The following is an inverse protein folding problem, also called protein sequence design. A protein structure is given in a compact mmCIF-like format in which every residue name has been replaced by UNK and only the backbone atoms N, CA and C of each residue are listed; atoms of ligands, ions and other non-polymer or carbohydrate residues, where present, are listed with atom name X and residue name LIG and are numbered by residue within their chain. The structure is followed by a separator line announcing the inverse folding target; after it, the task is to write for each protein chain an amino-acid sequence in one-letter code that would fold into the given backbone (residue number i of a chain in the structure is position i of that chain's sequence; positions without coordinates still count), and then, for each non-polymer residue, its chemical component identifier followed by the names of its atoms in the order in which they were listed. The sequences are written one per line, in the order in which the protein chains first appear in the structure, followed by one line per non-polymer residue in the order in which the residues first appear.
data_IF_648354332028
#
_entry.id   IF_648354332028
#
_cell.length_a   1.000
_cell.length_b   1.000
_cell.length_c   1.000
_cell.angle_alpha   90.00
_cell.angle_beta   90.00
_cell.angle_gamma   90.00
#
_symmetry.space_group_name_H-M   'P 1'
#
loop_
_entity.id
_entity.type
_entity.pdbx_description
1 polymer ?
#
# COMPACT_ATOMS: atom_id res chain seq x y z
N UNK A 1 -0.74 18.71 -16.41
CA UNK A 1 -0.89 17.31 -17.12
C UNK A 1 0.07 16.37 -16.67
N UNK A 2 1.11 16.25 -16.09
CA UNK A 2 2.12 15.15 -15.48
C UNK A 2 1.43 14.52 -14.35
N UNK A 3 0.65 15.34 -13.18
CA UNK A 3 -0.49 14.73 -11.96
C UNK A 3 -1.53 14.02 -12.46
N UNK A 4 -1.92 14.50 -14.17
CA UNK A 4 -3.14 14.35 -14.26
C UNK A 4 -2.83 12.39 -14.90
N UNK A 5 -1.07 12.22 -16.11
CA UNK A 5 -1.39 11.33 -16.10
C UNK A 5 -0.98 10.38 -15.10
N UNK A 6 -0.30 10.42 -14.19
CA UNK A 6 -0.17 9.67 -13.19
C UNK A 6 -1.08 9.14 -12.58
N UNK A 7 -2.14 9.64 -12.28
CA UNK A 7 -3.88 9.30 -11.80
C UNK A 7 -4.87 8.30 -12.81
N UNK A 8 -4.62 8.50 -13.91
CA UNK A 8 -5.67 8.07 -14.83
C UNK A 8 -5.40 6.45 -15.15
N UNK A 9 -6.59 5.40 -15.69
CA UNK A 9 -6.49 4.59 -15.79
C UNK A 9 -6.40 3.89 -17.43
N UNK A 10 -6.48 5.09 -18.08
CA UNK A 10 -6.05 5.16 -19.45
C UNK A 10 -5.06 5.10 -20.12
N UNK A 11 -4.28 4.23 -19.92
CA UNK A 11 -2.65 4.53 -20.71
C UNK A 11 -2.45 5.12 -21.64
N UNK A 12 -3.14 4.59 -22.31
CA UNK A 12 -3.06 5.00 -23.89
C UNK A 12 -3.50 6.56 -24.44
N UNK A 13 -4.50 7.11 -24.07
CA UNK A 13 -4.90 7.95 -23.50
C UNK A 13 -4.05 9.30 -23.01
N UNK A 14 -3.20 8.81 -21.54
CA UNK A 14 -2.53 9.48 -21.25
C UNK A 14 -1.17 9.57 -22.74
N UNK A 15 -0.58 8.09 -22.77
CA UNK A 15 0.33 8.45 -23.65
C UNK A 15 0.34 8.92 -24.80
N UNK A 16 -0.80 9.62 -25.45
CA UNK A 16 -1.37 10.50 -26.97
C UNK A 16 -1.49 11.49 -26.19
N UNK A 17 -1.84 11.71 -25.09
CA UNK A 17 -1.89 13.13 -24.45
C UNK A 17 -0.47 14.12 -24.85
N UNK A 18 0.58 13.57 -23.37
CA UNK A 18 1.45 13.29 -23.19
C UNK A 18 2.66 13.54 -24.12
N UNK A 19 2.10 12.90 -25.21
CA UNK A 19 3.46 13.09 -26.51
C UNK A 19 2.99 14.24 -27.69
N UNK A 20 1.87 14.55 -26.96
CA UNK A 20 1.58 16.29 -27.37
C UNK A 20 0.92 17.39 -26.13
N UNK A 21 1.40 17.00 -25.10
CA UNK A 21 0.82 17.33 -23.91
C UNK A 21 0.80 19.17 -23.95
N UNK A 22 2.00 20.22 -24.99
CA UNK A 22 1.52 21.92 -25.04
C UNK A 22 0.16 22.22 -25.84
N UNK A 23 0.09 21.45 -27.18
CA UNK A 23 -1.25 21.48 -27.78
C UNK A 23 -2.49 21.11 -26.82
N UNK A 24 -2.73 20.27 -26.14
CA UNK A 24 -3.15 19.67 -25.80
C UNK A 24 -3.59 20.74 -24.14
N UNK A 25 -2.63 20.96 -23.95
CA UNK A 25 -2.98 22.24 -23.03
C UNK A 25 -3.33 23.33 -23.44
N UNK A 26 -2.89 23.82 -24.62
CA UNK A 26 -3.33 24.95 -25.73
C UNK A 26 -4.92 24.69 -25.82
N UNK A 27 -5.39 23.81 -26.10
CA UNK A 27 -6.45 23.34 -26.62
C UNK A 27 -7.56 23.58 -25.12
N UNK A 28 -6.76 23.03 -24.46
CA UNK A 28 -7.74 23.27 -22.81
C UNK A 28 -8.08 24.05 -22.13
N UNK A 29 -6.90 25.15 -22.31
CA UNK A 29 -7.30 26.75 -22.15
C UNK A 29 -8.13 27.49 -22.94
N UNK A 30 -8.17 27.54 -24.23
CA UNK A 30 -8.75 27.57 -25.26
C UNK A 30 -10.59 26.98 -25.09
N UNK A 31 -10.74 25.91 -24.83
CA UNK A 31 -12.17 25.33 -24.52
C UNK A 31 -12.46 25.84 -22.92
N UNK A 32 -11.73 26.49 -21.89
CA UNK A 32 -12.10 27.07 -21.12
C UNK A 32 -12.68 28.47 -21.35
N UNK A 33 -11.37 29.12 -21.78
CA UNK A 33 -11.70 30.31 -22.07
C UNK A 33 -13.64 30.60 -22.82
N UNK A 34 -13.77 29.75 -24.10
CA UNK A 34 -14.92 29.77 -24.78
C UNK A 34 -15.97 28.92 -23.99
N UNK A 35 -15.63 28.30 -23.02
CA UNK A 35 -17.05 28.10 -21.76
C UNK A 35 -17.45 26.51 -22.25
N UNK A 36 -16.97 26.31 -23.81
CA UNK A 36 -17.30 25.04 -24.66
C UNK A 36 -16.33 23.65 -23.54
N UNK A 37 -15.73 23.77 -22.61
CA UNK A 37 -15.08 22.55 -21.32
C UNK A 37 -16.40 22.18 -20.90
N UNK A 38 -17.47 22.68 -20.70
CA UNK A 38 -18.88 22.29 -19.96
C UNK A 38 -19.68 21.43 -21.17
N UNK A 39 -19.39 21.26 -22.57
CA UNK A 39 -19.93 20.17 -23.15
C UNK A 39 -19.09 18.85 -23.07
N UNK A 40 -17.85 19.18 -22.78
CA UNK A 40 -17.30 18.11 -22.95
C UNK A 40 -16.96 17.52 -21.70
N UNK A 41 -17.41 17.76 -20.77
CA UNK A 41 -17.56 17.06 -19.49
C UNK A 41 -18.10 15.50 -19.47
N UNK A 42 -17.19 14.58 -19.19
CA UNK A 42 -17.84 13.08 -19.41
C UNK A 42 -17.56 11.96 -18.32
N UNK A 43 -18.15 11.18 -17.70
CA UNK A 43 -17.96 10.33 -16.88
C UNK A 43 -18.28 8.77 -17.23
N UNK A 44 -17.34 8.03 -16.94
CA UNK A 44 -18.01 6.46 -16.87
C UNK A 44 -18.17 6.28 -15.56
N UNK A 45 -19.63 5.59 -15.42
CA UNK A 45 -20.19 5.11 -14.46
C UNK A 45 -19.70 3.65 -13.80
N UNK A 46 -19.07 3.01 -12.90
CA UNK A 46 -18.54 2.21 -13.09
C UNK A 46 -19.06 1.59 -10.99
N UNK A 47 -19.48 -0.21 -11.26
CA UNK A 47 -19.91 -0.31 -9.75
C UNK A 47 -18.61 -1.37 -9.13
N UNK A 48 -18.17 -1.24 -8.08
CA UNK A 48 -17.10 -1.63 -7.26
C UNK A 48 -17.97 -2.42 -6.49
N UNK A 49 -17.72 -3.72 -6.11
CA UNK A 49 -18.29 -4.44 -4.97
C UNK A 49 -16.35 -4.28 -4.19
N UNK A 50 -16.74 -4.07 -2.83
CA UNK A 50 -16.30 -3.94 -1.60
C UNK A 50 -15.74 -5.80 -1.15
N UNK A 51 -14.66 -5.78 -0.25
CA UNK A 51 -15.03 -7.22 0.14
C UNK A 51 -15.56 -7.72 0.88
N UNK A 52 -16.43 -7.07 1.71
CA UNK A 52 -17.70 -6.17 2.38
C UNK A 52 -18.83 -7.02 1.59
N UNK A 53 -19.08 -7.23 0.50
CA UNK A 53 -19.86 -7.12 -0.38
C UNK A 53 -20.99 -6.06 -0.11
N UNK A 54 -20.50 -5.00 0.16
CA UNK A 54 -21.12 -3.50 0.00
C UNK A 54 -21.02 -3.15 -1.72
N UNK A 55 -21.80 -2.74 -2.36
CA UNK A 55 -21.72 -1.95 -3.76
C UNK A 55 -20.97 -0.48 -3.65
N UNK A 56 -20.03 -0.36 -4.26
CA UNK A 56 -20.20 1.70 -4.92
C UNK A 56 -19.93 2.08 -5.80
N UNK A 57 -21.06 2.73 -5.76
CA UNK A 57 -21.14 3.74 -7.51
C UNK A 57 -19.84 4.38 -7.82
N UNK A 58 -18.94 4.48 -8.76
CA UNK A 58 -17.70 5.26 -9.21
C UNK A 58 -18.23 5.77 -10.09
N UNK A 59 -18.16 7.50 -10.15
CA UNK A 59 -17.94 8.14 -11.65
C UNK A 59 -16.74 8.31 -11.69
N UNK A 60 -16.00 7.68 -12.77
CA UNK A 60 -14.59 7.63 -13.14
C UNK A 60 -14.99 8.52 -14.27
N UNK A 61 -13.96 10.14 -14.23
CA UNK A 61 -14.12 10.82 -15.48
C UNK A 61 -13.47 10.42 -16.53
N UNK A 62 -13.79 10.83 -17.84
CA UNK A 62 -13.06 10.73 -19.18
C UNK A 62 -11.67 11.68 -19.24
N UNK A 63 -10.67 11.48 -19.81
CA UNK A 63 -9.30 12.22 -19.49
C UNK A 63 -9.56 13.63 -19.73
N UNK A 64 -10.49 13.94 -20.11
CA UNK A 64 -10.55 15.71 -20.51
C UNK A 64 -11.06 16.17 -19.10
N UNK A 65 -12.22 15.55 -18.72
CA UNK A 65 -13.04 16.09 -17.11
C UNK A 65 -11.59 15.54 -16.25
N UNK A 66 -10.75 14.57 -16.11
CA UNK A 66 -9.92 14.34 -14.93
C UNK A 66 -8.74 15.73 -14.94
N UNK A 67 -8.11 16.20 -16.31
CA UNK A 67 -7.37 16.92 -16.71
C UNK A 67 -7.19 18.40 -16.20
N UNK A 68 -9.08 18.50 -16.16
CA UNK A 68 -9.63 19.61 -15.59
C UNK A 68 -10.17 19.74 -14.03
N UNK A 69 -10.60 18.54 -13.22
CA UNK A 69 -10.29 18.60 -12.30
C UNK A 69 -9.09 18.78 -11.30
N UNK A 70 -8.14 18.12 -12.33
CA UNK A 70 -6.76 18.20 -11.58
C UNK A 70 -6.33 19.84 -11.77
N UNK A 71 -6.89 20.23 -12.34
CA UNK A 71 -6.30 22.38 -12.59
C UNK A 71 -7.15 22.98 -11.44
N UNK A 72 -8.36 22.43 -11.59
CA UNK A 72 -9.26 23.04 -9.92
C UNK A 72 -8.75 22.71 -9.05
N UNK A 73 -8.09 21.08 -8.52
CA UNK A 73 -6.82 21.13 -7.82
C UNK A 73 -5.67 21.63 -7.13
N UNK A 74 -4.79 22.21 -8.03
CA UNK A 74 -3.70 23.16 -8.37
C UNK A 74 -4.11 24.26 -8.05
N UNK A 75 -5.62 25.41 -8.46
CA UNK A 75 -5.70 26.23 -7.42
C UNK A 75 -6.13 26.92 -6.47
N UNK A 76 -7.61 25.47 -6.45
CA UNK A 76 -8.00 25.50 -4.63
C UNK A 76 -7.07 24.89 -3.84
N UNK A 77 -6.27 23.81 -3.87
CA UNK A 77 -5.59 23.42 -3.20
C UNK A 77 -4.55 24.52 -1.79
N UNK A 78 -3.91 25.86 -2.38
CA UNK A 78 -3.14 26.46 -1.98
C UNK A 78 -4.03 27.29 -0.89
N UNK A 79 -5.40 27.75 -1.22
CA UNK A 79 -6.13 28.80 -0.76
C UNK A 79 -6.58 27.43 0.81
N UNK A 80 -7.25 26.48 0.04
CA UNK A 80 -7.26 25.41 1.24
C UNK A 80 -5.83 25.12 2.54
N UNK A 81 -4.97 24.80 1.89
CA UNK A 81 -3.73 24.96 2.74
C UNK A 81 -3.08 26.03 3.68
N UNK A 82 -3.51 27.28 2.96
CA UNK A 82 -3.25 28.75 3.52
C UNK A 82 -4.15 28.56 4.65
N UNK A 83 -5.47 28.75 5.03
CA UNK A 83 -6.42 28.33 5.87
C UNK A 83 -6.38 27.60 6.86
N UNK A 84 -6.06 26.11 6.11
CA UNK A 84 -5.50 24.85 7.57
C UNK A 84 -4.45 25.74 8.01
N UNK A 85 -3.43 25.98 7.39
CA UNK A 85 -2.24 26.34 8.26
C UNK A 85 -2.34 27.42 8.90
N UNK A 86 -2.86 28.61 8.95
CA UNK A 86 -3.69 29.66 9.89
C UNK A 86 -4.17 29.13 11.07
N UNK A 87 -4.94 28.20 11.11
CA UNK A 87 -5.96 27.93 11.81
C UNK A 87 -5.43 26.62 12.56
N UNK A 88 -4.36 26.06 12.30
CA UNK A 88 -3.47 25.29 12.59
C UNK A 88 -4.79 23.47 12.32
N UNK A 89 -4.97 23.22 11.74
CA UNK A 89 -6.22 22.24 11.24
C UNK A 89 -5.47 21.22 11.57
N UNK A 90 -5.56 19.56 11.47
CA UNK A 90 -4.82 18.83 11.60
C UNK A 90 -5.50 17.27 10.33
N UNK A 91 -6.67 17.85 9.68
CA UNK A 91 -6.76 17.29 8.75
C UNK A 91 -6.75 17.76 7.16
N UNK A 92 -5.60 17.12 6.76
CA UNK A 92 -5.54 18.11 5.29
C UNK A 92 -6.00 16.99 4.07
N UNK A 93 -6.19 17.26 3.16
CA UNK A 93 -6.35 16.66 1.94
C UNK A 93 -4.93 15.91 1.38
N UNK A 94 -4.99 14.49 1.21
CA UNK A 94 -4.02 13.81 0.90
C UNK A 94 -3.25 13.78 2.17
N UNK A 95 -3.64 13.78 3.19
CA UNK A 95 -2.95 13.54 4.36
C UNK A 95 -3.37 12.21 4.78
N UNK A 96 -2.56 10.80 4.29
CA UNK A 96 -2.25 9.24 4.59
C UNK A 96 -2.84 9.12 6.31
N UNK A 97 -3.15 8.21 6.35
CA UNK A 97 -3.41 7.64 7.41
C UNK A 97 -1.97 7.46 8.37
N UNK A 98 -0.92 7.44 7.29
CA UNK A 98 0.13 7.38 7.84
C UNK A 98 0.81 9.10 7.11
N UNK A 99 0.74 10.15 7.22
CA UNK A 99 1.56 11.41 6.42
C UNK A 99 2.83 11.30 6.84
N UNK A 100 3.62 11.84 5.90
CA UNK A 100 5.27 12.15 6.37
C UNK A 100 5.02 13.53 6.97
N UNK A 101 3.94 13.90 7.04
CA UNK A 101 3.98 14.57 7.84
C UNK A 101 3.74 14.45 9.72
N UNK A 102 4.80 14.36 10.47
CA UNK A 102 4.34 13.20 11.54
C UNK A 102 3.29 13.92 12.30
N UNK A 103 3.42 15.45 12.35
CA UNK A 103 1.89 15.63 13.63
C UNK A 103 0.88 15.76 13.17
N UNK A 104 0.79 15.98 11.88
CA UNK A 104 -0.66 15.85 11.25
C UNK A 104 -1.49 14.26 10.72
N UNK A 105 -0.20 13.20 11.06
CA UNK A 105 -1.12 11.82 10.66
C UNK A 105 -2.19 11.33 11.79
N UNK A 106 -3.19 10.57 11.42
CA UNK A 106 -3.98 10.19 12.53
C UNK A 106 -3.01 8.86 12.84
N UNK A 107 -2.38 7.97 12.89
CA UNK A 107 -1.72 7.57 13.28
C UNK A 107 -0.92 8.29 14.83
N UNK A 108 -0.40 9.22 14.32
CA UNK A 108 0.69 10.18 15.41
C UNK A 108 -0.66 11.11 16.02
N UNK A 109 -1.81 11.38 15.92
CA UNK A 109 -2.88 11.58 16.74
C UNK A 109 -2.99 10.48 17.94
N UNK A 110 -3.37 9.06 17.20
CA UNK A 110 -4.23 8.02 18.11
C UNK A 110 -2.92 8.10 19.21
N UNK A 111 -1.58 8.17 18.71
CA UNK A 111 -0.37 7.79 19.56
C UNK A 111 -0.27 8.79 20.86
N UNK A 112 -0.24 10.25 20.44
CA UNK A 112 -0.80 11.42 21.28
C UNK A 112 -1.80 11.12 22.39
N UNK A 113 -3.02 11.00 21.64
CA UNK A 113 -3.87 10.27 22.87
C UNK A 113 -4.05 9.04 23.71
N UNK A 114 -3.37 8.30 23.26
CA UNK A 114 -3.36 7.00 24.60
C UNK A 114 -1.67 7.29 25.03
N UNK A 115 -1.10 8.27 24.31
CA UNK A 115 0.51 7.54 25.60
C UNK A 115 0.17 9.25 26.50
N UNK A 116 -0.17 10.20 25.89
CA UNK A 116 0.13 11.53 26.54
C UNK A 116 -1.04 12.11 27.26
N UNK A 117 -2.19 11.98 26.66
CA UNK A 117 -3.41 12.58 26.89
C UNK A 117 -3.96 11.46 27.77
N UNK A 118 -3.48 11.20 29.18
CA UNK A 118 -3.78 10.44 29.98
C UNK A 118 -5.09 10.64 30.66
N UNK A 119 -5.26 12.46 30.65
CA UNK A 119 -6.24 13.05 31.57
C UNK A 119 -7.68 12.85 30.54
N UNK A 120 -8.10 12.31 29.45
CA UNK A 120 -8.72 11.72 28.76
C UNK A 120 -9.26 10.15 28.93
N UNK A 121 -10.49 9.95 29.18
CA UNK A 121 -10.84 8.72 29.28
C UNK A 121 -11.74 7.94 28.42
N UNK A 122 -12.92 8.96 27.91
CA UNK A 122 -13.70 8.71 26.67
C UNK A 122 -13.75 8.92 25.17
N UNK A 123 -13.67 7.93 24.91
CA UNK A 123 -14.08 8.36 23.20
C UNK A 123 -15.59 8.40 21.95
N UNK A 124 -15.16 9.02 21.42
CA UNK A 124 -16.64 9.21 20.49
C UNK A 124 -16.04 8.93 19.32
N UNK A 125 -16.31 7.88 18.56
CA UNK A 125 -16.64 7.40 17.04
C UNK A 125 -17.38 8.48 16.46
N UNK A 126 -17.71 8.50 15.19
CA UNK A 126 -19.41 9.20 14.08
C UNK A 126 -18.28 9.27 13.01
N UNK A 127 -19.69 8.97 12.27
CA UNK A 127 -19.02 8.16 10.73
C UNK A 127 -20.08 8.95 10.06
N UNK A 128 -20.22 9.81 8.68
CA UNK A 128 -21.26 10.74 8.43
C UNK A 128 -21.43 9.66 7.32
N UNK A 129 -23.36 9.96 7.45
CA UNK A 129 -24.14 8.95 6.39
C UNK A 129 -23.96 9.27 5.31
N UNK A 130 -23.18 8.92 4.50
CA UNK A 130 -22.95 9.04 2.70
C UNK A 130 -22.67 10.27 2.24
N UNK A 131 -21.75 11.03 2.98
CA UNK A 131 -20.97 12.65 3.01
C UNK A 131 -20.90 12.99 1.50
N UNK A 132 -20.46 12.58 0.73
CA UNK A 132 -20.39 13.28 -0.87
C UNK A 132 -21.75 13.67 -1.53
N UNK A 133 -22.67 12.73 -1.03
CA UNK A 133 -24.40 12.62 -1.79
C UNK A 133 -24.68 13.64 -1.03
N UNK A 134 -24.70 14.17 0.03
CA UNK A 134 -25.21 15.65 0.92
C UNK A 134 -24.46 16.73 0.36
N UNK A 135 -23.36 16.75 -0.38
CA UNK A 135 -22.68 17.63 -0.60
C UNK A 135 -23.15 18.08 -2.02
N UNK A 136 -23.83 19.43 -1.73
CA UNK A 136 -24.36 20.02 -3.11
C UNK A 136 -23.58 21.30 -3.45
N UNK A 137 -23.71 21.47 -4.64
CA UNK A 137 -23.28 22.74 -5.04
C UNK A 137 -23.22 24.06 -4.05
N UNK A 138 -24.39 24.21 -3.39
CA UNK A 138 -24.78 25.47 -2.81
C UNK A 138 -24.15 25.11 -1.41
N UNK A 139 -23.73 24.07 -0.47
CA UNK A 139 -23.32 23.92 0.44
C UNK A 139 -21.82 24.23 0.06
N UNK A 140 -21.21 23.62 -1.29
CA UNK A 140 -19.93 24.07 -1.49
C UNK A 140 -19.73 25.39 -2.08
N UNK A 141 -19.96 26.24 -2.54
CA UNK A 141 -20.22 27.19 -2.80
C UNK A 141 -19.67 28.19 -1.28
N UNK A 142 -20.91 27.97 -0.72
CA UNK A 142 -20.53 28.74 0.77
C UNK A 142 -19.70 28.71 1.59
N UNK A 143 -19.09 27.34 1.48
CA UNK A 143 -17.91 26.66 2.25
C UNK A 143 -16.82 27.65 1.32
N UNK A 144 -16.55 27.49 -0.12
CA UNK A 144 -15.38 27.93 -0.97
C UNK A 144 -15.26 29.86 -0.93
N UNK A 145 -16.83 30.24 -0.67
CA UNK A 145 -16.33 31.65 -0.50
C UNK A 145 -15.73 32.03 0.97
N UNK A 146 -15.07 31.30 1.89
CA UNK A 146 -14.62 31.85 3.33
C UNK A 146 -12.98 31.61 2.58
N UNK A 147 -12.67 31.26 1.21
CA UNK A 147 -11.53 31.11 0.94
C UNK A 147 -11.04 31.67 -0.17
N UNK A 148 -12.18 32.12 -0.73
CA UNK A 148 -11.66 33.52 -1.91
C UNK A 148 -13.59 33.91 -2.19
N UNK A 149 -13.08 34.91 -3.30
CA UNK A 149 -14.06 35.48 -4.06
C UNK A 149 -14.16 35.60 -5.32
N UNK A 150 -13.05 34.99 -5.73
CA UNK A 150 -13.10 34.28 -6.99
C UNK A 150 -14.31 33.71 -7.49
N UNK A 151 -15.00 34.50 -8.14
CA UNK A 151 -16.50 33.45 -8.54
C UNK A 151 -16.49 32.37 -9.11
N UNK A 152 -15.32 32.68 -10.67
CA UNK A 152 -15.00 32.06 -11.90
C UNK A 152 -14.63 31.02 -11.30
N UNK A 153 -13.24 30.70 -10.22
CA UNK A 153 -12.84 29.77 -9.47
C UNK A 153 -14.26 28.34 -8.98
N UNK A 154 -14.83 29.32 -8.71
CA UNK A 154 -15.84 28.99 -7.62
C UNK A 154 -16.73 27.73 -8.89
N UNK A 155 -17.53 28.56 -9.36
CA UNK A 155 -18.23 28.35 -10.44
C UNK A 155 -17.52 26.99 -11.52
N UNK A 156 -16.18 27.22 -11.48
CA UNK A 156 -15.19 25.79 -12.63
C UNK A 156 -15.09 25.10 -11.26
N UNK A 157 -15.04 25.33 -10.11
CA UNK A 157 -14.94 23.67 -9.02
C UNK A 157 -16.31 23.45 -9.27
N UNK A 158 -17.71 23.64 -9.36
CA UNK A 158 -18.72 23.40 -9.08
C UNK A 158 -18.85 22.94 -10.46
N UNK A 159 -18.98 23.23 -11.56
CA UNK A 159 -19.01 22.52 -12.77
C UNK A 159 -18.38 21.45 -12.90
N UNK A 160 -17.01 21.59 -12.78
CA UNK A 160 -16.08 19.77 -12.92
C UNK A 160 -15.71 19.28 -12.06
N UNK A 161 -16.72 19.54 -10.45
CA UNK A 161 -16.47 18.73 -9.21
C UNK A 161 -17.78 17.94 -8.98
N UNK A 162 -19.14 18.47 -9.46
CA UNK A 162 -20.09 17.67 -9.26
C UNK A 162 -20.81 17.12 -9.93
N UNK A 163 -21.44 15.83 -10.11
CA UNK A 163 -22.09 14.98 -11.09
C UNK A 163 -23.66 15.15 -10.15
N UNK A 164 -24.60 15.11 -11.09
CA UNK A 164 -26.11 15.16 -10.47
C UNK A 164 -26.51 15.99 -9.41
N UNK A 165 -25.94 16.72 -9.26
CA UNK A 165 -25.82 18.05 -8.10
C UNK A 165 -25.11 17.26 -6.37
N UNK A 166 -24.42 16.91 -6.64
CA UNK A 166 -23.51 16.20 -5.05
C UNK A 166 -22.17 15.66 -5.77
N UNK A 167 -21.04 15.58 -5.03
CA UNK A 167 -19.78 15.14 -5.23
C UNK A 167 -20.01 13.30 -5.55
N UNK A 168 -19.20 13.24 -6.56
CA UNK A 168 -19.18 11.94 -7.54
C UNK A 168 -17.87 11.37 -6.55
N UNK A 169 -17.96 9.72 -6.02
CA UNK A 169 -17.33 8.90 -5.70
C UNK A 169 -15.71 8.14 -6.71
N UNK A 170 -14.73 8.98 -7.08
CA UNK A 170 -13.67 8.08 -7.68
C UNK A 170 -12.81 9.55 -8.38
N UNK A 171 -13.31 10.68 -7.99
CA UNK A 171 -12.84 11.41 -8.76
C UNK A 171 -11.73 12.27 -8.43
N UNK A 172 -10.54 13.24 -8.52
CA UNK A 172 -9.64 13.57 -7.88
C UNK A 172 -10.33 14.88 -7.01
N UNK A 173 -11.25 15.85 -7.39
CA UNK A 173 -11.88 16.75 -6.65
C UNK A 173 -12.39 16.74 -5.47
N UNK A 174 -13.23 15.48 -5.48
CA UNK A 174 -14.35 15.02 -4.62
C UNK A 174 -13.36 15.14 -2.77
N UNK A 175 -12.27 14.84 -2.97
CA UNK A 175 -11.96 14.60 -1.26
C UNK A 175 -11.40 16.06 -1.25
N UNK A 176 -10.85 16.95 -1.59
CA UNK A 176 -10.31 18.06 -1.93
C UNK A 176 -11.72 19.25 -1.35
N UNK A 177 -12.75 19.01 -2.14
CA UNK A 177 -14.30 19.68 -2.12
C UNK A 177 -14.47 18.78 -0.53
N UNK A 178 -14.56 18.46 -0.23
CA UNK A 178 -15.14 17.80 1.28
C UNK A 178 -14.54 17.81 2.35
N UNK A 179 -13.30 18.08 2.01
CA UNK A 179 -12.33 19.03 2.98
C UNK A 179 -12.28 20.61 2.94
N UNK A 180 -12.43 21.16 2.34
CA UNK A 180 -13.30 22.74 2.00
C UNK A 180 -14.43 22.74 2.62
N UNK A 181 -15.71 21.35 2.58
CA UNK A 181 -16.60 21.99 3.33
C UNK A 181 -16.95 21.71 4.87
N UNK A 182 -15.88 20.76 4.98
CA UNK A 182 -15.67 20.37 6.94
C UNK A 182 -14.38 21.43 7.23
N UNK A 183 -14.30 22.65 6.75
CA UNK A 183 -12.89 23.28 7.21
C UNK A 183 -13.63 23.77 8.50
N UNK A 184 -14.67 24.44 8.63
CA UNK A 184 -15.50 25.15 9.55
C UNK A 184 -16.16 23.94 10.61
N UNK A 185 -16.16 22.51 10.37
CA UNK A 185 -16.16 21.82 11.71
C UNK A 185 -14.96 21.29 12.01
N UNK A 186 -13.82 21.45 11.12
CA UNK A 186 -12.90 20.86 11.77
C UNK A 186 -11.88 22.05 13.14
N UNK A 187 -11.91 22.83 12.34
CA UNK A 187 -12.45 24.64 13.14
C UNK A 187 -12.56 24.47 14.69
N UNK A 188 -14.21 24.09 14.67
CA UNK A 188 -15.48 24.29 15.51
C UNK A 188 -14.72 23.14 16.41
N UNK A 189 -14.23 21.40 15.75
CA UNK A 189 -13.88 20.46 16.65
C UNK A 189 -12.67 20.68 17.47
N UNK A 190 -11.67 21.54 17.23
CA UNK A 190 -10.94 21.66 18.00
C UNK A 190 -10.84 22.69 19.14
N UNK A 191 -12.21 23.64 19.25
CA UNK A 191 -12.51 24.12 20.52
C UNK A 191 -13.78 23.57 21.11
N UNK A 192 -14.57 22.33 20.68
CA UNK A 192 -15.71 22.07 21.11
C UNK A 192 -15.12 20.50 22.02
N UNK A 193 -13.76 20.05 21.37
CA UNK A 193 -13.29 18.96 22.25
C UNK A 193 -11.83 19.09 22.96
N UNK A 194 -11.38 18.56 23.80
CA UNK A 194 -10.26 18.44 24.61
C UNK A 194 -8.60 17.43 23.24
N UNK A 195 -9.52 16.88 22.42
CA UNK A 195 -9.05 15.87 21.50
C UNK A 195 -9.91 15.68 20.66
N UNK A 196 -9.26 15.93 18.97
CA UNK A 196 -10.60 15.56 18.14
C UNK A 196 -8.87 15.38 16.63
N UNK A 197 -9.50 13.78 15.95
CA UNK A 197 -9.12 14.05 15.00
C UNK A 197 -10.05 13.36 13.68
N UNK A 198 -10.01 13.73 12.61
CA UNK A 198 -10.62 13.10 11.44
C UNK A 198 -10.27 12.85 10.29
N UNK A 199 -10.20 11.74 9.48
CA UNK A 199 -10.24 11.52 7.88
C UNK A 199 -11.41 10.97 7.53
N UNK A 200 -11.36 11.97 6.55
CA UNK A 200 -12.32 11.60 5.74
C UNK A 200 -13.44 11.79 6.01
N UNK A 201 -14.81 10.95 5.93
CA UNK A 201 -15.85 10.86 7.38
C UNK A 201 -15.98 11.06 8.40
N UNK A 202 -14.81 10.20 8.45
CA UNK A 202 -14.69 8.99 10.07
C UNK A 202 -14.05 10.28 10.80
N UNK A 203 -14.29 10.27 12.06
CA UNK A 203 -13.82 11.79 13.07
C UNK A 203 -14.29 10.62 14.47
N UNK A 204 -12.87 11.22 15.28
CA UNK A 204 -12.51 10.32 16.58
C UNK A 204 -12.47 11.66 17.72
N UNK A 205 -12.70 11.92 18.80
CA UNK A 205 -13.25 12.74 19.69
C UNK A 205 -12.33 11.87 21.02
N UNK A 206 -12.23 12.20 22.18
CA UNK A 206 -12.04 12.40 23.27
C UNK A 206 -12.16 13.46 24.16
N UNK A 207 -12.70 12.82 25.76
CA UNK A 207 -13.43 13.84 26.46
C UNK A 207 -12.77 13.43 27.81
N UNK A 208 -12.96 13.74 29.09
CA UNK A 208 -12.65 13.48 30.51
C UNK A 208 -14.12 12.91 31.18
N UNK A 209 -14.99 13.04 30.45
CA UNK A 209 -16.22 12.44 31.21
C UNK A 209 -17.34 11.60 30.28
N UNK A 210 -17.86 10.72 30.30
CA UNK A 210 -18.76 10.00 29.54
C UNK A 210 -20.22 11.09 29.05
N UNK A 211 -19.85 11.80 30.50
CA UNK A 211 -21.46 12.57 30.29
C UNK A 211 -20.99 13.72 28.86
N UNK A 212 -19.53 14.38 29.13
CA UNK A 212 -19.18 15.33 28.54
C UNK A 212 -19.16 14.26 26.62
N UNK A 213 -18.79 13.16 26.48
CA UNK A 213 -18.46 12.18 25.44
C UNK A 213 -20.24 12.11 24.82
N UNK A 214 -21.23 11.89 25.58
CA UNK A 214 -22.97 11.96 25.51
C UNK A 214 -22.88 13.12 24.40
N UNK A 215 -22.74 14.60 25.48
CA UNK A 215 -22.94 16.08 25.18
C UNK A 215 -22.08 16.27 23.54
N UNK A 216 -20.60 15.98 23.24
CA UNK A 216 -20.01 16.52 22.34
C UNK A 216 -21.08 15.74 21.19
N UNK A 217 -21.18 14.10 21.45
CA UNK A 217 -21.99 13.26 20.52
C UNK A 217 -23.65 14.29 19.70
N UNK A 218 -23.97 15.20 20.59
CA UNK A 218 -24.78 15.50 20.22
C UNK A 218 -24.98 16.69 19.50
N UNK A 219 -23.79 17.72 19.88
CA UNK A 219 -23.02 19.12 19.03
C UNK A 219 -22.74 18.62 17.91
N UNK A 220 -22.31 17.62 17.88
CA UNK A 220 -21.65 17.00 16.26
C UNK A 220 -22.63 16.83 15.58
N UNK A 221 -23.34 15.80 15.68
CA UNK A 221 -24.67 15.77 15.03
C UNK A 221 -25.41 17.22 14.67
N UNK A 222 -25.52 18.05 15.69
CA UNK A 222 -26.60 19.18 15.26
C UNK A 222 -25.77 20.23 14.52
N UNK A 223 -23.87 20.15 14.64
CA UNK A 223 -23.18 20.97 13.43
C UNK A 223 -23.51 20.69 12.16
N UNK A 224 -23.35 19.21 11.94
CA UNK A 224 -23.05 18.51 11.20
C UNK A 224 -24.72 18.65 9.95
N UNK A 225 -25.52 18.66 10.75
CA UNK A 225 -27.48 18.97 9.91
C UNK A 225 -27.43 20.33 9.88
N UNK A 226 -27.39 21.09 10.78
CA UNK A 226 -27.47 22.79 10.58
C UNK A 226 -26.69 23.55 10.04
N UNK A 227 -25.41 23.12 10.00
CA UNK A 227 -24.25 24.11 8.82
C UNK A 227 -24.29 23.44 7.99
N UNK A 228 -24.06 22.00 7.93
CA UNK A 228 -23.56 21.20 6.91
C UNK A 228 -24.87 20.13 6.10
N UNK A 229 -26.00 20.28 6.28
CA UNK A 229 -27.03 19.47 6.17
C UNK A 229 -26.68 17.81 5.53
N UNK A 230 -25.40 17.61 6.59
CA UNK A 230 -25.32 16.41 6.59
C UNK A 230 -25.32 15.33 7.76
N UNK A 231 -26.09 14.23 7.67
CA UNK A 231 -26.72 13.42 8.73
C UNK A 231 -25.47 12.39 9.29
N UNK A 232 -25.33 11.86 10.50
CA UNK A 232 -24.21 11.31 11.33
C UNK A 232 -25.06 9.66 11.03
N UNK A 233 -23.84 8.65 10.53
CA UNK A 233 -24.71 7.11 10.60
C UNK A 233 -24.65 6.78 11.95
N UNK A 234 -26.34 6.61 12.47
CA UNK A 234 -26.65 6.24 13.88
C UNK A 234 -25.78 4.74 14.24
N UNK A 235 -25.81 3.48 13.40
CA UNK A 235 -24.94 2.67 13.52
C UNK A 235 -23.57 2.96 13.53
N UNK A 236 -22.47 3.49 13.32
CA UNK A 236 -21.31 4.09 13.34
C UNK A 236 -21.52 5.05 14.53
N UNK A 237 -21.66 5.68 15.47
CA UNK A 237 -21.52 6.48 16.66
C UNK A 237 -21.74 5.22 18.09
N UNK A 238 -19.98 5.73 18.46
CA UNK A 238 -19.99 4.54 19.74
C UNK A 238 -19.18 5.46 20.41
N UNK A 239 -19.68 5.49 21.97
CA UNK A 239 -19.05 5.71 22.60
C UNK A 239 -18.39 4.66 23.61
N UNK A 240 -16.89 4.89 23.78
CA UNK A 240 -15.75 3.69 24.03
C UNK A 240 -14.85 4.38 25.17
N UNK A 241 -14.94 3.22 26.04
CA UNK A 241 -13.81 3.89 27.16
C UNK A 241 -12.29 3.59 26.60
N UNK A 242 -11.61 4.90 27.02
CA UNK A 242 -9.89 4.38 26.60
C UNK A 242 -9.13 3.43 27.40
N UNK A 243 -10.07 3.03 28.63
CA UNK A 243 -9.56 2.08 29.31
C UNK A 243 -9.61 0.48 29.26
N UNK A 244 -10.39 0.46 27.77
CA UNK A 244 -10.63 -0.68 27.70
C UNK A 244 -12.05 -1.53 27.86
N UNK A 245 -12.56 -0.92 29.29
CA UNK A 245 -13.63 -1.84 29.74
C UNK A 245 -15.22 -1.18 29.63
N UNK A 246 -16.03 -1.32 29.24
CA UNK A 246 -17.56 -0.91 29.72
C UNK A 246 -17.94 -0.43 30.60
N UNK A 247 -19.25 0.07 31.08
CA UNK A 247 -19.80 -0.73 32.17
C UNK A 247 -20.46 -1.82 33.07
N UNK A 248 -20.50 -2.57 31.83
CA UNK A 248 -20.54 -4.13 31.78
C UNK A 248 -19.23 -5.24 32.10
N UNK A 249 -18.14 -4.29 32.13
CA UNK A 249 -16.90 -4.51 31.94
C UNK A 249 -16.60 -5.90 31.02
N UNK A 250 -17.36 -5.10 29.74
CA UNK A 250 -16.61 -6.18 28.41
C UNK A 250 -15.70 -4.94 27.89
N UNK A 251 -14.68 -6.06 27.28
CA UNK A 251 -13.75 -5.25 26.52
C UNK A 251 -14.08 -4.67 25.44
N UNK A 252 -13.95 -2.98 25.42
CA UNK A 252 -14.09 -2.54 23.98
C UNK A 252 -12.80 -1.78 23.59
N UNK A 253 -12.73 -1.36 22.50
CA UNK A 253 -11.41 -1.03 21.89
C UNK A 253 -11.64 0.11 20.75
N UNK A 254 -10.92 1.01 20.69
CA UNK A 254 -11.00 2.44 20.03
C UNK A 254 -10.33 1.57 18.95
N UNK A 255 -11.49 1.82 17.72
CA UNK A 255 -10.59 1.22 16.31
C UNK A 255 -11.15 2.32 15.39
N UNK A 256 -10.13 3.04 14.78
CA UNK A 256 -9.98 4.06 13.54
C UNK A 256 -9.08 4.19 12.82
N UNK A 257 -9.51 4.25 11.39
CA UNK A 257 -8.54 3.85 10.09
C UNK A 257 -7.64 2.81 9.82
N UNK A 258 -7.92 1.71 10.87
CA UNK A 258 -7.56 0.11 10.89
C UNK A 258 -6.64 -0.19 11.81
N UNK A 259 -6.91 0.64 12.74
CA UNK A 259 -5.84 0.78 14.16
C UNK A 259 -7.00 0.70 15.16
N UNK A 260 -6.18 0.02 16.10
CA UNK A 260 -6.87 -0.23 17.64
C UNK A 260 -5.96 0.29 18.78
N UNK A 261 -6.86 0.99 18.82
CA UNK A 261 -5.47 1.52 20.51
C UNK A 261 -6.43 1.67 21.65
N UNK A 262 -6.02 0.76 23.07
CA UNK A 262 -6.26 1.50 24.22
C UNK A 262 -5.48 1.43 25.25
N UNK A 263 -5.44 1.86 26.48
CA UNK A 263 -4.37 2.23 27.52
C UNK A 263 -3.97 1.07 28.18
N UNK A 264 -4.76 -0.33 28.26
CA UNK A 264 -4.75 -1.26 29.45
C UNK A 264 -4.19 -2.41 28.12
N UNK A 265 -2.97 -2.96 27.92
CA UNK A 265 -2.59 -3.67 27.60
C UNK A 265 -3.69 -5.19 27.71
N UNK A 266 -4.17 -5.24 28.31
CA UNK A 266 -4.69 -6.95 29.11
C UNK A 266 -3.86 -7.50 29.75
N UNK A 267 -4.16 -8.84 30.28
CA UNK A 267 -3.31 -9.75 31.30
C UNK A 267 -2.62 -9.94 30.22
N UNK A 268 -0.85 -10.35 30.95
CA UNK A 268 0.54 -10.65 30.20
C UNK A 268 1.32 -9.78 29.28
N UNK A 269 0.93 -8.51 29.23
CA UNK A 269 1.69 -7.51 29.05
C UNK A 269 2.32 -7.02 30.10
N UNK A 270 3.96 -6.58 30.49
CA UNK A 270 4.11 -6.86 31.53
C UNK A 270 4.74 -5.17 32.14
N UNK A 271 3.89 -4.36 31.07
CA UNK A 271 4.08 -2.83 31.85
C UNK A 271 2.41 -2.11 31.65
N UNK A 272 1.62 -2.33 32.41
CA UNK A 272 0.89 -2.01 32.36
C UNK A 272 0.25 -0.66 32.65
N UNK A 273 1.40 0.51 31.99
CA UNK A 273 0.76 2.47 32.39
C UNK A 273 1.51 1.86 30.61
N UNK A 274 2.14 1.43 29.78
CA UNK A 274 2.26 1.78 28.30
C UNK A 274 0.58 1.80 27.64
N UNK A 275 0.55 2.71 26.71
CA UNK A 275 -0.77 2.14 25.54
C UNK A 275 -0.10 1.17 24.41
N UNK A 276 -1.42 0.90 24.27
CA UNK A 276 -0.87 -0.01 23.33
C UNK A 276 -1.75 -0.05 21.42
N UNK A 277 -0.74 -0.08 20.67
CA UNK A 277 -1.41 0.20 19.53
C UNK A 277 -1.20 -1.00 18.31
N UNK A 278 -1.85 -1.60 17.89
CA UNK A 278 -2.44 -2.77 17.08
C UNK A 278 -3.02 -2.45 15.94
N UNK A 279 -3.20 -3.25 14.57
CA UNK A 279 -3.81 -2.76 13.66
C UNK A 279 -5.01 -4.02 13.71
N UNK A 280 -6.01 -4.01 13.02
CA UNK A 280 -7.50 -4.66 13.33
C UNK A 280 -6.97 -5.94 12.12
N UNK A 281 -7.41 -7.02 12.98
CA UNK A 281 -7.07 -8.19 12.88
C UNK A 281 -7.25 -8.51 11.25
N UNK A 282 -8.73 -8.31 10.50
CA UNK A 282 -9.23 -8.32 9.90
C UNK A 282 -7.65 -7.30 8.05
N UNK A 283 -7.24 -6.53 8.61
CA UNK A 283 -6.20 -5.82 8.30
C UNK A 283 -4.82 -6.53 8.30
N UNK A 284 -4.33 -7.52 9.28
CA UNK A 284 -3.42 -8.25 9.30
C UNK A 284 -3.65 -9.64 8.55
N UNK A 285 -5.25 -10.10 8.34
CA UNK A 285 -4.96 -11.36 7.49
C UNK A 285 -5.32 -10.93 5.97
N UNK A 286 -5.22 -10.19 5.57
CA UNK A 286 -5.50 -9.30 4.10
C UNK A 286 -3.83 -8.96 4.62
N UNK A 287 -3.34 -8.39 5.12
CA UNK A 287 -1.20 -8.12 4.87
C UNK A 287 -0.71 -9.55 4.95
N UNK A 288 -0.79 -10.33 5.86
CA UNK A 288 -0.49 -11.81 5.47
C UNK A 288 -0.83 -12.64 3.92
N UNK A 289 -2.11 -12.15 3.73
CA UNK A 289 -1.94 -12.59 2.18
C UNK A 289 -1.87 -11.58 0.44
N UNK A 290 -1.18 -11.02 1.26
CA UNK A 290 -0.24 -10.00 0.65
C UNK A 290 0.42 -10.28 -0.70
N UNK A 291 0.43 -10.15 -1.93
CA UNK A 291 1.10 -10.98 -3.16
C UNK A 291 1.25 -10.03 -4.25
N UNK A 292 1.22 -8.78 -3.95
CA UNK A 292 1.38 -7.39 -4.76
C UNK A 292 2.63 -6.21 -4.20
N UNK A 293 3.70 -5.81 -5.12
CA UNK A 293 4.53 -5.26 -4.28
C UNK A 293 3.35 -3.92 -3.99
N UNK A 294 3.30 -3.12 -4.99
CA UNK A 294 2.34 -1.66 -4.74
C UNK A 294 1.62 -2.07 -3.46
N UNK A 295 0.31 -3.12 -3.63
CA UNK A 295 -0.43 -3.58 -2.38
C UNK A 295 0.25 -3.61 -0.83
N UNK A 296 1.74 -4.44 -0.90
CA UNK A 296 2.29 -4.18 -0.15
C UNK A 296 2.95 -3.03 0.80
N UNK A 297 3.12 -1.84 -0.43
CA UNK A 297 3.83 -0.97 0.40
C UNK A 297 2.85 -0.05 1.17
N UNK A 298 1.07 -0.32 0.62
CA UNK A 298 0.12 0.52 1.39
C UNK A 298 0.05 -0.74 3.08
N UNK A 299 0.26 -1.62 2.93
CA UNK A 299 0.08 -2.46 4.29
C UNK A 299 1.36 -2.35 5.09
N UNK A 300 2.87 -2.23 4.62
CA UNK A 300 3.66 -1.78 5.19
C UNK A 300 3.74 -0.42 5.87
N UNK A 301 3.45 0.80 5.23
CA UNK A 301 2.99 1.53 5.64
C UNK A 301 2.30 1.94 6.90
N UNK A 302 1.06 0.90 7.33
CA UNK A 302 0.54 0.84 8.52
C UNK A 302 0.85 -0.06 9.01
N UNK A 303 1.34 -1.14 9.17
CA UNK A 303 1.99 -2.30 9.80
C UNK A 303 3.56 -1.43 10.94
N UNK A 304 4.25 -0.85 9.97
CA UNK A 304 5.35 -0.06 10.47
C UNK A 304 5.00 1.08 11.61
N UNK A 305 3.87 1.15 11.94
CA UNK A 305 3.39 2.38 12.95
C UNK A 305 2.54 1.49 14.31
N UNK A 306 2.65 0.63 14.21
CA UNK A 306 2.04 -0.32 15.04
C UNK A 306 2.92 -1.80 15.61
N UNK A 307 2.41 -2.47 16.24
CA UNK A 307 2.72 -3.94 16.49
C UNK A 307 2.38 -5.14 15.48
N UNK A 308 3.72 -4.57 14.33
CA UNK A 308 3.30 -5.97 13.19
C UNK A 308 4.62 -6.08 12.82
N UNK A 309 5.87 -5.89 13.36
CA UNK A 309 6.97 -5.70 12.82
C UNK A 309 7.23 -7.48 12.61
N UNK A 310 6.93 -8.59 13.55
CA UNK A 310 6.94 -10.10 13.33
C UNK A 310 6.24 -10.51 11.86
N UNK A 311 5.27 -9.73 11.78
CA UNK A 311 3.77 -9.58 10.64
C UNK A 311 4.82 -9.13 9.16
N UNK A 312 5.59 -7.99 9.21
CA UNK A 312 6.23 -7.20 8.40
C UNK A 312 7.39 -8.52 7.82
N UNK A 313 8.07 -8.94 8.67
CA UNK A 313 9.13 -9.50 8.31
C UNK A 313 8.99 -11.14 7.82
N UNK A 314 7.90 -11.87 7.83
CA UNK A 314 6.75 -12.92 7.37
C UNK A 314 6.52 -12.54 6.13
N UNK A 315 5.76 -11.26 5.59
CA UNK A 315 5.61 -11.13 4.65
C UNK A 315 6.67 -10.86 3.72
N UNK A 316 8.11 -10.10 3.98
CA UNK A 316 9.16 -9.49 3.33
C UNK A 316 9.67 -11.43 2.59
N UNK A 317 9.70 -11.82 3.78
CA UNK A 317 10.23 -13.32 3.36
C UNK A 317 9.46 -14.06 2.41
N UNK A 318 8.35 -14.08 2.36
CA UNK A 318 7.22 -14.66 1.59
C UNK A 318 7.50 -13.89 -0.01
N UNK A 319 7.60 -12.44 0.24
CA UNK A 319 7.28 -11.84 -1.25
C UNK A 319 9.26 -12.11 -1.89
N UNK A 320 10.01 -12.01 -0.90
CA UNK A 320 11.41 -12.21 -1.82
C UNK A 320 11.18 -13.82 -2.11
N UNK A 321 10.89 -14.59 -1.42
CA UNK A 321 10.90 -15.79 -2.24
C UNK A 321 9.76 -15.92 -3.55
N UNK A 322 8.77 -15.44 -3.32
CA UNK A 322 7.90 -15.18 -4.65
C UNK A 322 8.54 -14.76 -5.54
N UNK A 323 9.36 -13.36 -5.84
CA UNK A 323 10.08 -12.29 -6.47
C UNK A 323 10.64 -13.58 -7.01
N UNK A 324 11.78 -14.50 -6.28
CA UNK A 324 12.53 -15.41 -7.34
C UNK A 324 11.96 -16.32 -7.67
N UNK A 325 10.84 -16.78 -7.11
CA UNK A 325 9.47 -18.11 -7.82
C UNK A 325 9.08 -17.52 -9.17
N UNK A 326 8.76 -16.29 -9.39
CA UNK A 326 8.05 -15.76 -9.94
C UNK A 326 9.43 -15.06 -11.10
N UNK A 327 10.40 -14.62 -10.87
CA UNK A 327 11.67 -14.89 -11.55
C UNK A 327 12.16 -16.47 -12.57
N UNK A 328 11.98 -17.00 -11.68
CA UNK A 328 12.20 -18.83 -12.13
C UNK A 328 11.31 -19.30 -12.63
N UNK A 329 9.67 -18.95 -12.54
CA UNK A 329 8.59 -18.89 -13.41
C UNK A 329 8.36 -18.44 -14.55
N UNK A 330 8.77 -16.91 -14.60
CA UNK A 330 9.03 -16.58 -15.97
C UNK A 330 9.95 -17.17 -17.13
N UNK A 331 10.67 -17.91 -16.49
CA UNK A 331 11.42 -18.65 -17.36
C UNK A 331 11.18 -20.20 -17.47
N UNK A 332 10.33 -20.46 -16.56
CA UNK A 332 9.71 -21.83 -17.18
C UNK A 332 8.29 -22.11 -18.48
N UNK A 333 9.52 -22.24 -19.03
CA UNK A 333 8.59 -22.43 -20.22
C UNK A 333 8.40 -24.43 -19.92
N UNK A 334 7.75 -24.64 -20.02
CA UNK A 334 7.52 -26.13 -19.71
C UNK A 334 7.87 -26.90 -20.52
N UNK A 335 8.93 -27.01 -21.44
CA UNK A 335 9.90 -27.73 -21.90
C UNK A 335 11.18 -26.52 -22.04
N UNK A 336 11.83 -26.45 -20.88
CA UNK A 336 13.37 -26.02 -21.05
C UNK A 336 13.88 -26.87 -21.27
N UNK A 337 14.67 -26.54 -22.92
CA UNK A 337 15.86 -27.24 -23.79
C UNK A 337 16.86 -28.27 -22.33
N UNK A 338 16.80 -29.35 -22.68
CA UNK A 338 17.91 -30.08 -22.38
C UNK A 338 19.26 -29.54 -22.71
N UNK A 339 20.23 -29.28 -22.13
CA UNK A 339 21.44 -29.14 -22.00
C UNK A 339 22.46 -30.15 -21.68
N UNK A 340 23.68 -30.42 -22.55
CA UNK A 340 24.80 -31.62 -22.00
C UNK A 340 25.57 -30.48 -21.10
N UNK A 341 26.04 -31.01 -20.01
CA UNK A 341 26.86 -30.75 -18.70
C UNK A 341 28.41 -30.23 -19.93
N UNK A 342 28.59 -30.44 -21.10
CA UNK A 342 30.04 -30.46 -22.16
C UNK A 342 29.36 -28.91 -22.55
N UNK A 343 28.01 -28.44 -23.22
CA UNK A 343 27.74 -27.22 -23.48
C UNK A 343 27.95 -26.15 -22.63
N UNK A 344 28.64 -26.23 -20.90
CA UNK A 344 28.02 -25.33 -20.06
C UNK A 344 30.23 -25.13 -19.69
N UNK A 345 30.64 -25.54 -20.65
CA UNK A 345 32.45 -25.45 -20.67
C UNK A 345 32.83 -24.07 -20.49
N UNK A 346 33.22 -23.34 -19.68
CA UNK A 346 33.71 -21.77 -19.62
C UNK A 346 32.21 -20.85 -19.13
N UNK A 347 30.78 -21.35 -19.07
CA UNK A 347 29.86 -20.81 -18.77
C UNK A 347 29.20 -20.60 -17.38
N UNK A 348 29.28 -19.42 -16.51
CA UNK A 348 28.63 -19.48 -15.43
C UNK A 348 27.06 -19.85 -15.41
N UNK A 349 26.71 -20.39 -14.56
CA UNK A 349 24.92 -20.66 -14.23
C UNK A 349 24.96 -20.62 -13.17
N UNK A 350 23.61 -20.30 -12.50
CA UNK A 350 22.68 -20.51 -11.65
C UNK A 350 21.68 -21.89 -11.41
N UNK A 351 22.07 -22.44 -10.56
CA UNK A 351 20.84 -23.28 -10.40
C UNK A 351 19.88 -22.73 -8.93
N UNK A 352 18.58 -22.58 -9.98
CA UNK A 352 17.01 -22.76 -9.99
C UNK A 352 16.56 -23.33 -8.71
N UNK A 353 16.25 -24.78 -9.34
CA UNK A 353 15.67 -25.67 -8.40
C UNK A 353 16.44 -26.92 -8.72
N UNK A 354 16.42 -28.03 -7.87
CA UNK A 354 16.56 -29.77 -7.86
C UNK A 354 16.21 -30.93 -7.40
N UNK A 355 16.25 -31.59 -7.84
CA UNK A 355 15.82 -33.03 -7.24
C UNK A 355 16.80 -34.08 -7.17
N UNK A 356 16.76 -34.43 -6.11
CA UNK A 356 17.99 -35.63 -5.78
C UNK A 356 17.13 -36.91 -5.65
N UNK A 357 17.69 -37.70 -6.42
CA UNK A 357 17.13 -39.03 -6.19
C UNK A 357 18.23 -40.17 -5.79
N UNK A 358 17.89 -40.58 -4.62
CA UNK A 358 18.43 -41.85 -4.28
C UNK A 358 18.22 -43.14 -4.95
N UNK A 359 19.42 -44.47 -4.65
CA UNK A 359 19.53 -45.38 -5.10
C UNK A 359 18.38 -46.56 -4.13
N UNK A 360 18.32 -47.77 -3.94
CA UNK A 360 17.35 -48.63 -3.37
C UNK A 360 18.31 -48.73 -1.52
N UNK A 361 19.36 -48.24 -1.53
CA UNK A 361 19.89 -47.87 -0.52
C UNK A 361 19.95 -46.39 0.07
N UNK A 362 19.59 -46.17 -0.35
CA UNK A 362 19.04 -44.15 0.03
C UNK A 362 20.26 -43.28 0.07
N UNK A 363 21.58 -44.14 -0.87
CA UNK A 363 22.53 -43.06 -0.76
C UNK A 363 22.19 -42.13 -2.28
N UNK A 364 22.38 -40.86 -2.33
CA UNK A 364 21.80 -39.82 -3.46
C UNK A 364 22.81 -40.26 -4.64
N UNK A 365 22.94 -40.53 -5.66
CA UNK A 365 23.48 -40.82 -6.82
C UNK A 365 22.75 -40.49 -8.59
N UNK A 366 21.55 -39.62 -7.99
CA UNK A 366 21.13 -39.07 -9.32
C UNK A 366 20.28 -37.36 -9.02
N UNK A 367 20.97 -36.43 -9.97
CA UNK A 367 19.86 -35.18 -9.94
C UNK A 367 19.34 -34.40 -11.29
N UNK A 368 18.68 -34.30 -11.20
CA UNK A 368 17.78 -33.47 -11.82
C UNK A 368 17.81 -31.56 -11.56
N UNK A 369 18.89 -30.71 -12.52
CA UNK A 369 18.45 -29.19 -12.10
C UNK A 369 17.91 -28.56 -13.01
N UNK A 370 17.35 -27.71 -12.72
CA UNK A 370 16.90 -26.40 -13.69
C UNK A 370 18.10 -25.27 -13.59
N UNK A 371 18.48 -24.96 -14.49
CA UNK A 371 19.55 -24.00 -14.49
C UNK A 371 19.25 -22.21 -15.57
N UNK A 372 20.04 -21.49 -14.58
CA UNK A 372 19.66 -20.51 -15.75
C UNK A 372 20.92 -19.71 -16.25
N UNK A 373 21.63 -19.62 -17.72
CA UNK A 373 22.64 -19.06 -18.12
C UNK A 373 22.02 -17.60 -18.36
N UNK A 374 22.40 -16.89 -17.86
CA UNK A 374 22.59 -15.17 -18.49
C UNK A 374 22.55 -14.97 -20.19
N UNK A 375 22.22 -14.43 -20.73
CA UNK A 375 22.02 -13.94 -22.10
C UNK A 375 23.00 -12.55 -22.19
N UNK A 376 23.79 -12.55 -22.98
CA UNK A 376 24.81 -11.69 -23.55
C UNK A 376 24.12 -11.01 -24.95
N UNK A 377 24.43 -9.55 -24.82
CA UNK A 377 24.27 -9.09 -26.22
C UNK A 377 25.13 -9.24 -27.31
N UNK A 378 25.21 -8.43 -28.49
CA UNK A 378 26.06 -8.74 -29.29
C UNK A 378 27.57 -8.30 -29.40
N UNK A 379 27.73 -7.42 -28.15
CA UNK A 379 28.87 -6.58 -27.72
C UNK A 379 29.39 -7.91 -25.93
N UNK A 380 28.88 -8.79 -26.22
CA UNK A 380 29.41 -9.35 -24.87
C UNK A 380 29.13 -9.14 -23.36
N UNK A 381 28.11 -8.06 -23.04
CA UNK A 381 28.13 -7.58 -22.04
C UNK A 381 26.83 -8.45 -21.57
N UNK A 382 26.66 -8.76 -20.27
CA UNK A 382 25.04 -9.44 -19.60
C UNK A 382 24.29 -8.50 -19.84
N UNK A 383 22.55 -8.57 -20.47
CA UNK A 383 21.66 -8.17 -19.90
C UNK A 383 20.58 -8.03 -18.95
N UNK A 384 21.38 -9.07 -18.29
CA UNK A 384 20.14 -9.46 -16.88
C UNK A 384 19.34 -10.42 -17.10
N UNK A 385 19.45 -10.40 -18.69
CA UNK A 385 18.24 -12.26 -18.53
C UNK A 385 18.69 -13.54 -18.39
N UNK A 386 17.93 -14.18 -17.89
CA UNK A 386 18.31 -15.55 -17.64
C UNK A 386 17.85 -16.50 -18.61
N UNK A 387 18.73 -17.79 -19.24
CA UNK A 387 17.67 -18.61 -20.72
C UNK A 387 17.79 -20.02 -19.34
N UNK A 388 16.49 -20.33 -19.32
CA UNK A 388 16.85 -21.44 -18.15
C UNK A 388 17.09 -22.58 -19.31
N UNK A 389 17.57 -23.96 -19.15
CA UNK A 389 18.18 -25.20 -19.22
C UNK A 389 17.69 -26.28 -18.33
N UNK A 390 17.01 -27.65 -18.59
CA UNK A 390 17.44 -28.43 -17.41
C UNK A 390 19.06 -29.64 -18.21
N UNK A 391 18.97 -30.08 -17.42
CA UNK A 391 20.04 -30.90 -16.89
C UNK A 391 20.13 -32.54 -16.02
N UNK A 392 20.20 -33.23 -16.53
CA UNK A 392 19.50 -34.44 -15.05
C UNK A 392 20.79 -35.09 -15.33
N UNK A 393 20.95 -36.04 -14.42
CA UNK A 393 22.07 -37.25 -14.65
C UNK A 393 22.78 -37.81 -13.08
N UNK A 394 23.61 -38.49 -13.46
CA UNK A 394 24.15 -39.14 -11.84
C UNK A 394 26.06 -38.44 -11.87
N UNK A 395 25.61 -37.21 -11.67
CA UNK A 395 26.84 -35.98 -11.74
C UNK A 395 27.45 -36.16 -10.01
N UNK A 396 27.75 -37.19 -9.52
CA UNK A 396 28.26 -37.43 -8.14
C UNK A 396 28.63 -35.76 -7.52
N UNK A 397 29.61 -34.73 -8.34
CA UNK A 397 30.08 -34.25 -7.34
C UNK A 397 28.93 -33.05 -7.08
N UNK A 398 27.83 -32.99 -7.89
CA UNK A 398 27.26 -31.84 -7.85
C UNK A 398 25.92 -32.54 -6.82
N UNK A 399 25.48 -33.51 -7.33
CA UNK A 399 24.74 -34.75 -6.17
C UNK A 399 25.12 -34.37 -4.69
N UNK A 400 26.75 -34.73 -4.19
CA UNK A 400 27.41 -34.82 -3.34
C UNK A 400 27.15 -33.30 -2.55
N UNK A 401 27.65 -32.68 -3.45
CA UNK A 401 27.67 -31.32 -2.46
C UNK A 401 25.98 -30.51 -2.54
N UNK A 402 25.07 -30.51 -3.58
CA UNK A 402 23.70 -30.02 -3.28
C UNK A 402 23.50 -31.29 -2.11
N UNK A 403 23.36 -32.22 -2.16
CA UNK A 403 23.12 -33.22 -0.58
C UNK A 403 23.59 -32.74 0.79
N UNK A 404 24.97 -32.32 0.71
CA UNK A 404 26.30 -31.89 2.02
C UNK A 404 25.31 -30.55 2.27
N UNK A 405 24.93 -29.70 0.98
CA UNK A 405 24.22 -28.48 1.63
C UNK A 405 22.86 -27.81 1.57
N UNK A 406 22.14 -29.07 1.25
CA UNK A 406 20.68 -29.17 2.00
C UNK A 406 20.83 -29.57 3.44
N UNK A 407 21.57 -31.21 4.00
CA UNK A 407 21.84 -30.92 5.37
C UNK A 407 22.27 -29.82 6.14
N UNK A 408 23.21 -29.50 5.56
CA UNK A 408 23.74 -28.24 6.28
C UNK A 408 22.76 -27.16 6.03
N UNK A 409 22.08 -26.30 5.66
CA UNK A 409 21.65 -25.57 5.69
C UNK A 409 19.70 -25.55 5.32
N UNK A 410 19.57 -26.53 5.09
CA UNK A 410 17.53 -26.77 4.42
C UNK A 410 17.76 -26.45 3.58
N UNK A 411 16.86 -27.16 2.19
CA UNK A 411 16.09 -26.92 1.27
C UNK A 411 15.75 -25.48 1.11
N UNK A 412 15.65 -25.19 1.70
CA UNK A 412 14.64 -23.72 2.17
C UNK A 412 15.26 -22.30 2.61
N UNK A 413 17.08 -23.07 2.51
CA UNK A 413 17.78 -21.75 3.00
C UNK A 413 19.26 -21.67 2.54
N UNK A 414 18.76 -22.60 1.20
CA UNK A 414 20.47 -22.99 0.42
C UNK A 414 20.68 -21.48 -0.33
N UNK A 415 21.62 -20.79 0.34
CA UNK A 415 22.31 -19.41 0.24
C UNK A 415 22.08 -18.10 0.52
N UNK A 416 23.08 -17.83 1.16
CA UNK A 416 23.96 -17.05 0.50
C UNK A 416 25.32 -17.93 1.39
N UNK A 417 26.30 -18.61 0.28
CA UNK A 417 27.86 -18.90 0.78
C UNK A 417 28.22 -17.74 0.37
N UNK A 418 28.83 -17.31 1.76
CA UNK A 418 29.93 -15.55 1.28
C UNK A 418 31.06 -16.41 0.58
N UNK A 419 31.36 -15.74 -0.90
CA UNK A 419 33.08 -16.32 -1.36
C UNK A 419 33.24 -17.50 -0.81
N UNK A 420 33.08 -18.38 -2.07
CA UNK A 420 34.06 -19.88 -1.77
C UNK A 420 34.06 -20.87 -2.99
N UNK A 421 35.38 -20.07 -3.44
CA UNK A 421 35.93 -20.51 -4.56
C UNK A 421 36.52 -22.03 -3.93
N UNK A 422 35.44 -23.11 -4.66
CA UNK A 422 35.70 -24.44 -3.96
C UNK A 422 36.57 -24.97 -5.68
N UNK A 423 38.00 -24.68 -5.89
CA UNK A 423 38.21 -25.65 -7.10
C UNK A 423 38.27 -27.59 -6.76
N UNK A 424 37.48 -27.89 -7.77
CA UNK A 424 37.62 -29.25 -7.60
C UNK A 424 37.82 -30.16 -8.88
N UNK A 425 38.35 -30.93 -8.91
CA UNK A 425 39.03 -31.78 -10.14
C UNK A 425 37.96 -32.53 -11.21
N UNK A 426 36.57 -32.08 -10.83
CA UNK A 426 35.24 -32.80 -11.24
C UNK A 426 34.69 -31.93 -12.22
N UNK A 427 35.11 -30.47 -12.76
CA UNK A 427 34.89 -29.68 -13.83
C UNK A 427 33.98 -28.89 -13.33
N UNK A 428 33.58 -28.52 -12.47
CA UNK A 428 32.87 -27.34 -11.66
C UNK A 428 33.49 -26.70 -11.20
N UNK A 429 33.04 -25.71 -10.97
CA UNK A 429 33.75 -24.57 -10.30
C UNK A 429 32.54 -23.80 -9.29
N UNK A 430 32.15 -23.11 -7.85
CA UNK A 430 31.53 -22.37 -7.72
C UNK A 430 32.41 -20.99 -7.55
N UNK A 431 31.44 -20.17 -8.13
CA UNK A 431 31.65 -18.54 -8.48
C UNK A 431 30.72 -17.83 -7.12
N UNK A 432 31.25 -17.15 -6.14
CA UNK A 432 30.24 -16.29 -5.79
C UNK A 432 29.49 -16.52 -4.46
N UNK A 433 29.02 -15.65 -4.03
CA UNK A 433 27.81 -15.92 -2.55
C UNK A 433 26.83 -16.39 -3.34
N UNK A 434 26.30 -17.09 -3.93
CA UNK A 434 25.03 -17.75 -4.92
C UNK A 434 25.44 -19.18 -5.34
N UNK A 435 24.62 -19.51 -5.65
CA UNK A 435 24.41 -21.06 -6.18
C UNK A 435 24.75 -20.94 -7.97
N UNK A 436 25.59 -20.04 -8.20
CA UNK A 436 26.06 -20.55 -9.38
C UNK A 436 27.27 -21.22 -9.57
N UNK A 437 27.46 -21.84 -10.96
CA UNK A 437 28.27 -22.53 -10.76
C UNK A 437 28.98 -22.36 -12.28
N UNK A 438 30.36 -23.02 -12.68
CA UNK A 438 31.13 -23.02 -13.96
C UNK A 438 31.25 -24.01 -13.84
N UNK A 439 31.23 -24.69 -14.98
CA UNK A 439 31.89 -25.85 -15.90
C UNK A 439 32.94 -25.80 -16.31
N UNK A 440 34.27 -25.83 -16.14
CA UNK A 440 35.59 -25.94 -16.61
C UNK A 440 36.33 -27.20 -17.10
N UNK A 441 35.41 -28.30 -17.65
CA UNK A 441 35.74 -29.61 -18.30
C UNK A 441 36.01 -31.10 -17.20
N UNK A 442 35.51 -31.84 -17.89
CA UNK A 442 35.69 -33.76 -17.05
C UNK A 442 37.24 -33.39 -17.11
N UNK A 443 37.59 -33.64 -15.98
CA UNK A 443 39.30 -34.35 -15.57
C UNK A 443 38.99 -35.72 -16.03
N UNK A 444 39.49 -36.77 -16.91
CA UNK A 444 38.73 -37.78 -16.63
C UNK A 444 39.55 -39.00 -15.46
N UNK A 445 39.80 -38.17 -14.18
CA UNK A 445 40.11 -39.21 -13.02
C UNK A 445 38.70 -38.84 -12.24
N UNK A 446 37.78 -40.38 -12.33
CA UNK A 446 37.53 -40.35 -10.72
C UNK A 446 38.16 -41.01 -9.47
N UNK A 447 38.03 -39.76 -8.62
CA UNK A 447 38.46 -39.67 -7.94
C UNK A 447 37.44 -38.89 -6.46
N UNK A 448 36.96 -39.63 -5.78
CA UNK A 448 35.82 -39.15 -4.98
C UNK A 448 36.42 -37.98 -4.06
N UNK A 449 36.07 -37.25 -3.54
CA UNK A 449 36.39 -36.34 -2.72
C UNK A 449 36.32 -36.77 -1.35
N UNK A 450 36.01 -37.80 -0.94
CA UNK A 450 35.77 -38.37 0.36
C UNK A 450 36.91 -39.85 0.32
N UNK A 451 38.16 -39.70 0.20
CA UNK A 451 38.46 -40.79 0.66
C UNK A 451 38.65 -40.35 2.68
N UNK A 452 38.15 -41.09 3.17
CA UNK A 452 38.10 -41.31 4.52
C UNK A 452 39.54 -41.49 5.01
N UNK A 453 39.76 -40.21 5.84
CA UNK A 453 40.68 -40.54 6.62
C UNK A 453 39.94 -40.37 7.98
#
# INVERSE_FOLDING_TARGET
MTNAAEGHSNKTEVERMMANADAYAKSVVASIASGEYKEHLGYRKLTKQNPNGKERKIDSPLLFTFVLQHLFNIMAKPLYDWHDNKNGINCKPGCGITSSVKANSVIHRLKHLVYDRRDLHWCVIIDQRKCYEHITPKIFRKAMRRLTDDRELIEFGITVGFVEGHLPIGTPTSPLMHHIVMLEFDQWSKQAAPFSTRYADDCLFATYTKAEANQLKWRVQNFWWYKLQIRAKASAIRLIPLEGKNDNDDDEEVSFCGYVVRRNPGKGVADHNKGYTTIRQNIRARASRCRRDESWASYYGLLRHADGYNLMKKIEEKMKLRQLTEKIRINRSLDAPNINPKDLAGKVFTIFDYDIKSDSKGTPNWIKCLIGIEEKDEEGNPTGRMKAFEFHGSYMYIVEFMTMAERTFGKKNMLPLEEMEIENQCGYIFKGSTNQMEYIGDDDGQTSLFSND
#
